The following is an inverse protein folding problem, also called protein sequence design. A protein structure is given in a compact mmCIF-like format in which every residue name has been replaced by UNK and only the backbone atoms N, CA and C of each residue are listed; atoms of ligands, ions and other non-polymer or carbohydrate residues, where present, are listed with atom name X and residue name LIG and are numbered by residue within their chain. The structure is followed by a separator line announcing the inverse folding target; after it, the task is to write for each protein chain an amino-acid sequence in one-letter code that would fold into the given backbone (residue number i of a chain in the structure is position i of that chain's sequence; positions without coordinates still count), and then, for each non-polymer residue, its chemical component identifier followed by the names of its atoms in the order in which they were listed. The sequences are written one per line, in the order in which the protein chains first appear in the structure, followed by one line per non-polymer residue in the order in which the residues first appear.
data_IF_719104886541
#
_entry.id   IF_719104886541
#
_cell.length_a   1.000
_cell.length_b   1.000
_cell.length_c   1.000
_cell.angle_alpha   90.00
_cell.angle_beta   90.00
_cell.angle_gamma   90.00
#
_symmetry.space_group_name_H-M   'P 1'
#
loop_
_entity.id
_entity.type
_entity.pdbx_description
1 polymer ?
#
# COMPACT_ATOMS: atom_id res chain seq x y z
N UNK A 1 -17.01 -7.61 14.34
CA UNK A 1 -16.79 -6.73 12.73
C UNK A 1 -16.00 -5.20 13.00
N UNK A 2 -14.81 -4.99 12.76
CA UNK A 2 -14.31 -3.81 12.42
C UNK A 2 -14.15 -2.98 10.85
N UNK A 3 -15.24 -2.73 11.10
CA UNK A 3 -15.25 -1.70 9.57
C UNK A 3 -13.79 -1.16 8.98
N UNK A 4 -13.55 -1.32 7.60
CA UNK A 4 -12.16 -1.37 6.86
C UNK A 4 -11.90 0.15 7.12
N UNK A 5 -10.49 0.80 6.76
CA UNK A 5 -9.73 2.01 6.93
C UNK A 5 -11.10 2.97 7.15
N UNK A 6 -11.98 2.92 5.94
CA UNK A 6 -12.46 4.09 5.42
C UNK A 6 -13.69 4.32 6.31
N UNK A 7 -14.10 3.20 6.98
CA UNK A 7 -14.98 3.39 8.33
C UNK A 7 -14.25 3.69 9.57
N UNK A 8 -13.36 3.38 10.04
CA UNK A 8 -12.35 4.10 10.84
C UNK A 8 -12.36 5.26 10.60
N UNK A 9 -11.61 5.70 9.38
CA UNK A 9 -11.58 7.26 9.26
C UNK A 9 -12.80 8.20 9.16
N UNK A 10 -13.90 7.77 8.55
CA UNK A 10 -15.34 8.27 8.70
C UNK A 10 -15.62 8.50 10.16
N UNK A 11 -15.44 7.69 11.28
CA UNK A 11 -15.62 7.72 12.40
C UNK A 11 -15.30 8.68 13.15
N UNK A 12 -13.92 9.67 12.52
CA UNK A 12 -13.14 10.45 13.19
C UNK A 12 -13.59 12.15 12.51
N UNK A 13 -14.67 12.04 11.40
CA UNK A 13 -15.11 12.97 10.90
C UNK A 13 -16.64 13.90 11.84
N UNK A 14 -16.05 15.17 11.77
CA UNK A 14 -16.97 15.61 13.25
C UNK A 14 -18.78 15.67 12.37
N UNK A 15 -19.69 15.34 13.78
CA UNK A 15 -21.28 14.93 13.28
C UNK A 15 -21.62 16.72 13.01
N UNK A 16 -22.57 16.90 12.56
CA UNK A 16 -23.27 17.84 12.14
C UNK A 16 -23.60 18.93 13.48
N UNK A 17 -23.92 18.30 14.50
CA UNK A 17 -24.29 18.53 15.38
C UNK A 17 -23.39 18.42 17.05
N UNK A 18 -22.16 18.58 16.28
CA UNK A 18 -20.65 18.24 17.36
C UNK A 18 -20.96 19.85 17.42
N UNK A 19 -20.42 20.36 19.07
CA UNK A 19 -20.34 21.82 18.86
C UNK A 19 -18.90 21.57 19.41
N UNK A 20 -18.30 22.98 18.91
CA UNK A 20 -16.67 23.32 19.77
C UNK A 20 -15.76 22.05 19.00
N UNK A 21 -15.93 21.25 18.00
CA UNK A 21 -14.58 20.67 17.12
C UNK A 21 -14.23 21.26 16.17
N UNK A 22 -12.48 20.69 16.51
CA UNK A 22 -11.38 21.48 15.92
C UNK A 22 -11.62 20.24 14.24
N UNK A 23 -11.85 20.60 13.06
CA UNK A 23 -11.59 19.45 12.45
C UNK A 23 -10.06 18.86 11.91
N UNK A 24 -9.09 20.25 12.29
CA UNK A 24 -7.81 20.44 12.37
C UNK A 24 -7.21 18.80 13.30
N UNK A 25 -7.86 18.73 14.01
CA UNK A 25 -7.51 17.93 15.14
C UNK A 25 -7.58 16.41 14.74
N UNK A 26 -9.46 16.03 14.01
CA UNK A 26 -9.71 14.74 13.86
C UNK A 26 -9.07 14.81 12.35
N UNK A 27 -8.33 15.36 11.75
CA UNK A 27 -7.64 14.94 10.60
C UNK A 27 -6.24 14.32 11.15
N UNK A 28 -5.50 14.81 12.08
CA UNK A 28 -4.54 14.93 12.81
C UNK A 28 -4.73 13.34 13.29
N UNK A 29 -5.46 13.10 13.83
CA UNK A 29 -6.56 11.67 14.39
C UNK A 29 -6.35 10.91 13.44
N UNK A 30 -6.68 10.94 12.16
CA UNK A 30 -7.04 10.05 11.25
C UNK A 30 -5.67 9.98 10.32
N UNK A 31 -4.48 10.70 10.35
CA UNK A 31 -3.50 10.60 9.81
C UNK A 31 -2.65 9.72 10.79
N UNK A 32 -2.93 10.11 12.04
CA UNK A 32 -2.00 8.67 12.95
C UNK A 32 -2.40 7.34 12.80
N UNK A 33 -3.81 7.62 12.41
CA UNK A 33 -4.50 6.14 12.11
C UNK A 33 -4.21 5.27 11.29
N UNK A 34 -3.79 6.21 10.23
CA UNK A 34 -3.73 5.29 9.10
C UNK A 34 -1.33 4.86 8.89
N UNK A 35 -1.10 5.77 9.26
CA UNK A 35 0.35 5.90 9.58
C UNK A 35 0.67 4.29 10.39
N UNK A 36 -0.23 4.16 11.57
CA UNK A 36 0.12 3.11 12.43
C UNK A 36 -0.06 1.84 11.95
N UNK A 37 -0.91 1.98 10.96
CA UNK A 37 -1.40 0.44 10.12
C UNK A 37 -0.55 0.52 8.91
N UNK A 38 0.62 1.13 8.07
CA UNK A 38 1.56 1.42 7.72
C UNK A 38 2.84 1.24 8.21
N UNK A 39 3.03 1.12 9.52
CA UNK A 39 4.34 1.26 10.32
C UNK A 39 4.40 -0.18 10.85
N UNK A 40 3.49 -0.81 11.35
CA UNK A 40 2.82 -1.92 11.44
C UNK A 40 3.00 -2.92 10.15
N UNK A 41 3.07 -2.66 8.90
CA UNK A 41 3.02 -3.57 8.10
C UNK A 41 4.51 -3.68 7.47
N UNK A 42 5.34 -2.38 7.81
CA UNK A 42 6.56 -2.46 7.59
C UNK A 42 7.76 -3.24 8.87
N UNK A 43 7.04 -3.22 10.06
CA UNK A 43 7.72 -4.06 10.66
C UNK A 43 7.63 -4.96 10.62
N UNK A 44 6.36 -5.96 10.27
CA UNK A 44 5.91 -7.31 10.23
C UNK A 44 6.60 -8.01 8.89
N UNK A 45 7.15 -7.16 7.92
CA UNK A 45 7.51 -7.63 6.56
C UNK A 45 8.31 -8.93 6.84
N UNK A 46 9.29 -8.97 7.87
CA UNK A 46 10.06 -10.40 7.72
C UNK A 46 9.22 -11.01 8.33
N UNK A 47 8.12 -11.21 8.51
CA UNK A 47 7.62 -12.27 8.80
C UNK A 47 6.44 -12.88 7.18
N UNK A 48 6.06 -11.64 6.55
CA UNK A 48 5.70 -12.33 4.92
C UNK A 48 6.95 -12.12 4.25
N UNK A 49 7.85 -11.71 3.72
CA UNK A 49 9.06 -12.37 2.89
C UNK A 49 10.72 -12.27 3.90
N UNK A 50 11.16 -13.30 3.98
CA UNK A 50 12.32 -13.23 4.57
C UNK A 50 13.16 -12.40 3.96
N UNK A 51 13.59 -11.91 3.08
CA UNK A 51 14.05 -10.98 2.49
C UNK A 51 14.28 -9.47 3.42
N UNK A 52 12.89 -9.31 3.65
CA UNK A 52 11.71 -8.05 4.27
C UNK A 52 11.50 -7.14 3.09
N UNK A 53 11.45 -7.32 1.94
CA UNK A 53 11.55 -6.52 0.61
C UNK A 53 9.83 -6.46 0.22
N UNK A 54 9.26 -7.18 0.93
CA UNK A 54 7.40 -7.42 0.67
C UNK A 54 7.09 -6.81 1.95
N UNK A 55 6.36 -6.17 1.75
CA UNK A 55 5.40 -5.03 2.79
C UNK A 55 4.14 -5.57 2.33
N UNK A 56 3.15 -6.46 3.34
CA UNK A 56 1.67 -6.72 2.86
C UNK A 56 0.87 -5.91 4.21
N UNK A 57 -0.08 -5.24 3.85
CA UNK A 57 -1.47 -4.23 4.26
C UNK A 57 -2.31 -4.92 4.56
N UNK A 58 -2.86 -5.39 6.05
CA UNK A 58 -3.70 -6.00 5.78
C UNK A 58 -4.89 -5.91 5.80
N UNK A 59 -4.70 -4.06 5.60
CA UNK A 59 -6.13 -3.17 5.48
C UNK A 59 -5.99 -2.69 3.85
N UNK A 60 -7.44 -3.25 3.32
CA UNK A 60 -7.11 -2.42 1.67
C UNK A 60 -7.54 -0.77 1.83
N UNK A 61 -7.28 -0.32 0.87
CA UNK A 61 -7.63 0.96 0.62
C UNK A 61 -6.80 2.33 1.31
N UNK A 62 -5.94 1.49 2.08
CA UNK A 62 -5.09 2.30 3.07
C UNK A 62 -3.68 3.32 2.10
N UNK A 63 -4.14 4.68 1.75
CA UNK A 63 -2.93 5.67 1.63
C UNK A 63 -1.71 5.42 2.04
N UNK A 64 -0.64 4.79 2.06
CA UNK A 64 0.79 3.95 2.22
C UNK A 64 1.67 4.72 2.10
N UNK A 65 1.82 5.51 0.62
CA UNK A 65 2.75 6.64 0.34
C UNK A 65 3.59 7.26 1.12
N UNK A 66 2.67 8.41 1.64
CA UNK A 66 3.19 9.05 2.40
C UNK A 66 3.98 8.83 3.67
N UNK A 67 3.12 8.18 4.52
CA UNK A 67 4.05 7.36 5.48
C UNK A 67 5.16 6.31 5.01
N UNK A 68 5.05 5.66 4.45
CA UNK A 68 5.89 4.51 4.17
C UNK A 68 7.29 5.48 3.98
N UNK A 69 7.42 6.49 3.31
CA UNK A 69 8.53 7.13 2.98
C UNK A 69 8.90 7.77 4.02
N UNK A 70 8.44 8.49 4.93
CA UNK A 70 8.75 9.11 6.03
C UNK A 70 8.72 7.94 6.92
N UNK A 71 8.25 7.09 7.26
CA UNK A 71 8.93 5.71 8.22
C UNK A 71 10.32 5.39 7.87
N UNK A 72 10.59 5.48 6.20
CA UNK A 72 12.28 4.26 5.30
C UNK A 72 13.08 5.71 6.28
N UNK A 73 12.98 6.90 6.15
CA UNK A 73 13.78 8.12 6.68
C UNK A 73 13.80 7.67 7.97
N UNK A 74 12.88 8.36 9.04
CA UNK A 74 12.99 7.74 10.67
C UNK A 74 13.53 6.75 10.71
N UNK A 75 13.31 5.76 10.16
CA UNK A 75 13.87 4.05 10.67
C UNK A 75 15.05 3.68 9.94
N UNK A 76 15.74 5.03 9.18
CA UNK A 76 16.50 4.40 8.27
C UNK A 76 16.97 3.20 7.64
N UNK A 77 15.44 3.08 7.24
CA UNK A 77 15.38 2.14 5.96
C UNK A 77 15.76 1.55 4.71
N UNK A 78 16.41 2.78 4.09
CA UNK A 78 17.00 2.80 2.69
C UNK A 78 17.63 1.78 2.37
N UNK A 79 18.61 1.11 2.97
CA UNK A 79 19.77 0.24 2.96
C UNK A 79 18.99 -1.30 2.73
N UNK A 80 17.29 -1.51 3.27
CA UNK A 80 16.68 -2.54 2.82
C UNK A 80 16.35 -2.98 2.05
N UNK A 81 16.49 -2.29 0.81
CA UNK A 81 16.15 -2.16 -0.67
C UNK A 81 14.14 -2.97 -0.51
N UNK A 82 13.62 -2.25 0.45
CA UNK A 82 12.08 -2.82 0.81
C UNK A 82 11.50 -2.47 -1.18
N UNK A 83 10.99 -2.93 -1.64
CA UNK A 83 10.72 -3.25 -3.08
C UNK A 83 8.99 -3.12 -3.74
N UNK A 84 8.31 -4.20 -2.77
CA UNK A 84 6.89 -4.40 -3.04
C UNK A 84 6.06 -4.27 -1.72
N UNK A 85 4.76 -3.17 -2.08
CA UNK A 85 3.62 -2.88 -1.33
C UNK A 85 2.17 -3.84 -1.93
N UNK A 86 1.86 -4.90 -0.70
CA UNK A 86 0.86 -5.80 -1.07
C UNK A 86 -0.20 -5.44 -0.32
N UNK A 87 -1.58 -5.28 -0.98
CA UNK A 87 -2.76 -5.13 -0.42
C UNK A 87 -4.03 -5.43 -1.12
N UNK A 88 -5.01 -6.18 -0.56
CA UNK A 88 -6.48 -6.16 -1.58
C UNK A 88 -7.14 -5.05 -1.79
N UNK A 89 -7.46 -5.15 -2.52
CA UNK A 89 -8.60 -4.13 -3.34
C UNK A 89 -10.03 -4.32 -2.53
N UNK A 90 -10.18 -3.71 -2.12
CA UNK A 90 -11.40 -3.61 -0.65
C UNK A 90 -12.65 -3.76 -1.73
N UNK A 91 -12.79 -3.32 -2.68
CA UNK A 91 -13.97 -3.48 -3.77
C UNK A 91 -14.11 -4.72 -4.72
N UNK A 92 -13.08 -5.34 -4.86
CA UNK A 92 -12.84 -6.34 -5.74
C UNK A 92 -12.51 -7.75 -5.13
N UNK A 93 -11.97 -7.60 -3.90
CA UNK A 93 -11.05 -8.33 -2.95
C UNK A 93 -10.26 -8.97 -4.09
N UNK A 94 -9.87 -8.52 -4.74
CA UNK A 94 -8.39 -8.46 -5.86
C UNK A 94 -6.89 -7.92 -5.00
N UNK A 95 -5.94 -9.05 -5.58
CA UNK A 95 -4.83 -8.20 -4.72
C UNK A 95 -3.89 -7.04 -5.23
N UNK A 96 -3.53 -5.95 -4.77
CA UNK A 96 -2.98 -5.48 -5.69
C UNK A 96 -0.84 -5.43 -5.32
N UNK A 97 -0.23 -5.50 -6.43
CA UNK A 97 1.44 -5.20 -6.38
C UNK A 97 1.63 -4.36 -6.79
N UNK A 98 1.97 -3.25 -6.09
CA UNK A 98 2.85 -2.45 -6.33
C UNK A 98 4.08 -1.90 -5.68
N UNK A 99 5.05 -1.85 -7.22
CA UNK A 99 6.15 -1.64 -6.55
C UNK A 99 6.68 -0.40 -6.00
N UNK A 100 7.50 -0.47 -5.06
CA UNK A 100 8.00 1.22 -4.56
C UNK A 100 8.33 1.93 -5.72
N UNK A 101 8.15 3.63 -5.86
CA UNK A 101 9.25 4.23 -6.22
C UNK A 101 10.60 4.66 -5.90
N UNK A 102 11.46 4.92 -6.56
CA UNK A 102 13.03 5.48 -5.52
C UNK A 102 12.99 6.49 -4.79
N UNK A 103 12.40 7.13 -4.84
CA UNK A 103 11.89 8.14 -4.18
C UNK A 103 10.08 8.72 -4.11
N UNK A 104 9.95 9.52 -3.11
CA UNK A 104 8.64 9.91 -2.86
C UNK A 104 7.54 10.34 -4.44
N UNK A 105 8.88 11.26 -4.90
CA UNK A 105 7.94 12.21 -6.17
C UNK A 105 8.52 11.65 -7.10
N UNK A 106 9.32 10.38 -7.42
CA UNK A 106 9.09 9.46 -8.83
C UNK A 106 7.62 8.90 -9.24
N UNK A 107 6.90 8.98 -10.08
CA UNK A 107 5.97 8.90 -10.35
C UNK A 107 6.09 7.38 -11.68
N UNK A 108 7.83 7.32 -12.25
CA UNK A 108 7.85 6.61 -13.54
C UNK A 108 9.13 5.77 -13.28
N UNK A 109 9.66 5.70 -11.98
CA UNK A 109 10.55 5.04 -11.65
C UNK A 109 10.45 4.11 -9.95
N UNK A 110 10.42 3.29 -10.90
CA UNK A 110 10.47 1.78 -9.41
C UNK A 110 11.34 1.80 -9.36
N UNK A 111 12.11 1.15 -7.77
CA UNK A 111 12.78 -0.05 -7.47
C UNK A 111 12.99 -1.29 -7.93
N UNK A 112 11.82 -1.70 -8.22
CA UNK A 112 12.16 -2.99 -9.14
C UNK A 112 11.02 -3.08 -9.67
N UNK A 113 10.74 -3.09 -10.98
CA UNK A 113 9.23 -2.68 -11.58
C UNK A 113 9.10 -4.38 -11.77
N UNK A 114 7.93 -4.56 -12.03
CA UNK A 114 7.60 -6.05 -12.28
C UNK A 114 8.06 -6.62 -14.20
N UNK A 115 8.44 -7.72 -14.56
CA UNK A 115 9.07 -8.19 -15.30
C UNK A 115 8.24 -7.76 -16.55
N UNK A 116 9.14 -7.48 -17.65
CA UNK A 116 8.63 -6.79 -19.00
C UNK A 116 7.88 -7.58 -19.43
N UNK A 117 7.81 -9.15 -19.14
CA UNK A 117 7.20 -10.39 -20.19
C UNK A 117 5.74 -10.19 -19.58
N UNK A 118 5.71 -9.72 -18.76
CA UNK A 118 3.82 -9.61 -18.16
C UNK A 118 3.41 -8.27 -18.10
N UNK A 119 4.04 -7.19 -18.84
CA UNK A 119 3.07 -5.95 -18.94
C UNK A 119 2.86 -6.06 -19.77
N UNK A 120 0.92 -5.60 -19.74
CA UNK A 120 0.26 -5.02 -20.86
C UNK A 120 -0.90 -6.34 -20.44
N UNK A 121 -0.05 -7.65 -20.30
CA UNK A 121 -1.16 -8.84 -20.13
C UNK A 121 -2.07 -9.06 -19.06
N UNK A 122 -2.98 -9.90 -19.01
CA UNK A 122 -4.40 -10.35 -18.86
C UNK A 122 -4.96 -11.15 -18.22
N UNK A 123 -5.22 -12.22 -17.28
CA UNK A 123 -6.13 -12.91 -17.44
C UNK A 123 -5.09 -13.97 -17.52
N UNK A 124 -5.25 -15.19 -18.15
CA UNK A 124 -4.95 -16.58 -18.89
C UNK A 124 -3.89 -16.21 -18.96
N UNK A 125 -3.02 -15.51 -19.94
CA UNK A 125 -1.94 -15.22 -20.54
C UNK A 125 -0.91 -14.70 -19.51
N UNK A 126 -1.16 -13.62 -18.78
CA UNK A 126 -0.45 -13.56 -17.87
C UNK A 126 -0.55 -14.52 -16.76
N UNK A 127 -1.23 -15.53 -15.90
CA UNK A 127 -1.22 -16.38 -15.24
C UNK A 127 -0.42 -17.52 -16.17
N UNK A 128 -0.11 -17.68 -17.30
CA UNK A 128 0.51 -18.75 -18.29
C UNK A 128 2.15 -18.08 -18.17
N UNK A 129 2.31 -16.85 -18.45
CA UNK A 129 3.56 -16.39 -18.29
C UNK A 129 4.03 -15.96 -17.19
N UNK A 130 3.32 -15.86 -15.99
CA UNK A 130 3.97 -15.46 -15.17
C UNK A 130 4.04 -16.70 -14.00
N UNK A 131 3.39 -17.89 -14.10
CA UNK A 131 3.36 -18.74 -13.34
C UNK A 131 2.63 -19.11 -12.75
N UNK A 132 1.53 -18.28 -12.11
CA UNK A 132 0.82 -17.55 -10.98
C UNK A 132 -0.55 -17.59 -11.39
N UNK A 133 -1.28 -18.64 -11.01
CA UNK A 133 -2.65 -18.55 -11.61
C UNK A 133 -3.29 -17.37 -10.67
N UNK A 134 -4.52 -16.91 -11.51
CA UNK A 134 -5.89 -15.91 -11.40
C UNK A 134 -5.25 -14.89 -11.39
N UNK A 135 -3.98 -14.62 -11.96
CA UNK A 135 -3.78 -13.30 -12.23
C UNK A 135 -4.45 -12.41 -13.28
N UNK A 136 -4.85 -10.83 -12.91
CA UNK A 136 -5.75 -10.40 -13.50
C UNK A 136 -5.23 -9.26 -14.15
N UNK A 137 -4.16 -8.71 -14.57
CA UNK A 137 -3.52 -7.70 -15.10
C UNK A 137 -2.08 -7.26 -14.88
N UNK A 138 -1.56 -6.51 -15.52
CA UNK A 138 -0.05 -5.54 -15.19
C UNK A 138 -0.10 -4.68 -16.09
N UNK A 139 0.32 -3.48 -15.74
CA UNK A 139 0.27 -2.40 -16.56
C UNK A 139 1.41 -2.02 -17.28
N UNK A 140 0.78 -1.62 -18.87
CA UNK A 140 1.84 -1.73 -19.64
C UNK A 140 3.48 -1.23 -19.41
N UNK A 141 3.75 -0.02 -18.50
CA UNK A 141 4.46 -0.02 -17.77
C UNK A 141 5.62 -0.32 -17.03
N UNK A 142 4.60 -1.63 -16.34
CA UNK A 142 5.25 -2.35 -15.12
C UNK A 142 5.09 -1.31 -14.18
N UNK A 143 4.31 -0.52 -13.51
CA UNK A 143 3.93 0.12 -12.26
C UNK A 143 2.51 0.61 -12.31
N UNK A 144 1.91 0.70 -10.89
CA UNK A 144 0.63 1.33 -10.72
C UNK A 144 0.37 2.11 -9.94
#
# INVERSE_FOLDING_TARGET
MSGGISGRVNHLNPHWNELNVDPDERFQQAMELVGEIVEKAVDERMQVDGSGRIVYISSGGVPWKEHFFQLEEEQSLSSQKIAYMIFQDSTSGSYRVQAIPNNKLSTFDNRIPLPKEWRGLRNSELSTISGIPGCVFVHIGGWL
#
